data_IF_343760300250
#
_entry.id   IF_343760300250
#
_cell.length_a   1.000
_cell.length_b   1.000
_cell.length_c   1.000
_cell.angle_alpha   90.00
_cell.angle_beta   90.00
_cell.angle_gamma   90.00
#
_symmetry.space_group_name_H-M   'P 1'
#
loop_
_entity.id
_entity.type
_entity.pdbx_description
1 polymer ?
#
# COMPACT_ATOMS: atom_id res chain seq x y z
N UNK A 1 27.45 22.80 -10.07
CA UNK A 1 26.60 21.79 -9.14
C UNK A 1 25.87 21.13 -10.34
N UNK A 2 25.32 20.13 -10.10
CA UNK A 2 24.24 19.39 -10.61
C UNK A 2 23.09 19.50 -9.77
N UNK A 3 22.67 20.34 -9.85
CA UNK A 3 20.55 20.72 -9.22
C UNK A 3 20.19 19.07 -9.38
N UNK A 4 19.75 18.62 -8.06
CA UNK A 4 19.02 17.54 -8.42
C UNK A 4 17.56 18.23 -8.67
N UNK A 5 16.81 17.70 -9.33
CA UNK A 5 15.05 18.41 -9.80
C UNK A 5 13.82 16.81 -9.49
N UNK A 6 14.33 16.06 -9.03
CA UNK A 6 13.73 14.88 -8.73
C UNK A 6 14.04 14.27 -7.62
N UNK A 7 12.93 13.89 -7.01
CA UNK A 7 13.15 12.84 -5.75
C UNK A 7 12.04 11.98 -5.90
N UNK A 8 12.78 11.06 -5.14
CA UNK A 8 12.16 9.50 -5.27
C UNK A 8 12.02 8.93 -4.06
N UNK A 9 10.48 8.85 -3.71
CA UNK A 9 10.18 8.57 -2.21
C UNK A 9 9.36 7.25 -2.41
N UNK A 10 9.81 6.57 -1.08
CA UNK A 10 9.37 5.20 -0.55
C UNK A 10 7.79 5.72 0.07
N UNK A 11 7.10 4.75 0.39
CA UNK A 11 5.73 4.90 0.71
C UNK A 11 5.83 4.88 2.19
N UNK A 12 5.98 3.03 2.42
CA UNK A 12 5.40 2.66 3.55
C UNK A 12 6.47 3.06 4.61
N UNK A 13 6.75 3.29 5.53
CA UNK A 13 7.53 3.92 6.52
C UNK A 13 8.11 5.14 6.72
N UNK A 14 8.07 5.75 5.60
CA UNK A 14 8.68 7.27 5.13
C UNK A 14 7.40 8.09 4.58
N UNK A 15 6.42 7.72 3.85
CA UNK A 15 5.44 8.97 3.93
C UNK A 15 3.95 8.67 4.98
N UNK A 16 3.97 7.18 4.76
CA UNK A 16 2.67 6.71 5.79
C UNK A 16 3.53 5.64 6.69
N UNK A 17 2.54 5.28 7.76
CA UNK A 17 3.44 4.85 9.31
C UNK A 17 2.13 3.73 8.49
N UNK A 18 2.71 2.28 9.65
CA UNK A 18 1.82 0.92 9.47
C UNK A 18 1.89 0.48 10.76
N UNK A 19 0.97 -0.35 10.68
CA UNK A 19 1.03 -1.38 11.77
C UNK A 19 0.67 -2.19 11.68
N UNK A 20 1.59 -3.64 11.52
CA UNK A 20 1.53 -4.73 11.22
C UNK A 20 0.19 -5.55 12.20
N UNK A 21 -0.02 -5.08 13.69
CA UNK A 21 -0.40 -5.90 14.64
C UNK A 21 -2.14 -5.38 14.51
N UNK A 22 -2.23 -3.98 13.49
CA UNK A 22 -3.76 -3.96 13.62
C UNK A 22 -4.22 -5.18 12.45
N UNK A 23 -3.41 -4.97 11.26
CA UNK A 23 -4.01 -5.97 10.32
C UNK A 23 -3.86 -7.72 10.53
N UNK A 24 -2.37 -8.19 11.59
CA UNK A 24 -2.74 -9.32 12.26
C UNK A 24 -4.59 -9.60 12.86
N UNK A 25 -4.55 -8.30 13.71
CA UNK A 25 -5.60 -8.45 14.53
C UNK A 25 -7.02 -8.76 13.77
N UNK A 26 -6.95 -7.71 12.66
CA UNK A 26 -8.16 -7.61 11.66
C UNK A 26 -8.17 -9.21 10.87
N UNK A 27 -7.50 -9.72 10.52
CA UNK A 27 -7.36 -11.14 9.75
C UNK A 27 -7.96 -12.35 10.26
N UNK A 28 -7.59 -11.89 12.57
CA UNK A 28 -7.66 -13.00 13.26
C UNK A 28 -8.97 -13.03 13.26
N UNK A 29 -9.36 -12.04 13.44
CA UNK A 29 -11.14 -11.36 13.71
C UNK A 29 -11.80 -12.26 12.27
N UNK A 30 -11.88 -12.33 11.19
CA UNK A 30 -12.22 -12.95 10.25
C UNK A 30 -11.74 -14.54 9.80
N UNK A 31 -11.15 -15.15 10.92
CA UNK A 31 -10.78 -16.40 11.03
C UNK A 31 -9.19 -16.95 10.44
N UNK A 32 -8.73 -15.83 10.13
CA UNK A 32 -7.52 -16.08 9.36
C UNK A 32 -5.70 -15.98 9.82
N UNK A 33 -5.91 -17.00 11.01
CA UNK A 33 -4.77 -16.45 11.78
C UNK A 33 -3.31 -17.03 11.08
N UNK A 34 -3.18 -17.44 9.44
CA UNK A 34 -1.93 -17.45 8.75
C UNK A 34 -1.15 -16.34 8.10
N UNK A 35 -2.03 -15.19 8.45
CA UNK A 35 -1.62 -13.79 8.05
C UNK A 35 0.19 -14.09 8.29
N UNK A 36 0.52 -13.91 9.60
CA UNK A 36 1.05 -13.78 10.38
C UNK A 36 2.57 -14.32 10.08
N UNK A 37 2.57 -15.69 9.11
CA UNK A 37 2.91 -15.82 8.50
C UNK A 37 3.29 -15.48 6.91
N UNK A 38 2.58 -14.75 6.51
CA UNK A 38 2.66 -14.48 5.22
C UNK A 38 2.88 -12.54 4.84
N UNK A 39 2.73 -11.64 5.98
CA UNK A 39 2.77 -10.16 5.96
C UNK A 39 4.44 -10.25 7.43
N UNK A 40 5.10 -9.44 6.41
CA UNK A 40 6.12 -8.87 6.99
C UNK A 40 6.18 -7.09 6.70
N UNK A 41 6.88 -6.73 7.68
CA UNK A 41 6.86 -5.30 7.30
C UNK A 41 7.78 -4.90 5.98
N UNK A 42 8.97 -5.47 5.84
CA UNK A 42 9.89 -5.52 4.90
C UNK A 42 9.66 -6.41 3.29
N UNK A 43 8.85 -7.88 3.09
CA UNK A 43 9.11 -8.56 2.37
C UNK A 43 8.25 -9.86 2.47
N UNK A 44 6.80 -9.36 1.62
CA UNK A 44 5.57 -10.50 1.87
C UNK A 44 5.96 -11.39 1.14
N UNK A 45 5.28 -13.05 1.58
CA UNK A 45 5.42 -14.27 0.85
C UNK A 45 4.16 -14.43 0.34
N UNK A 46 3.68 -15.37 -0.25
CA UNK A 46 2.67 -16.45 -0.18
C UNK A 46 1.89 -15.77 -1.61
N UNK A 47 0.75 -15.58 -0.87
CA UNK A 47 -0.23 -14.55 -2.27
C UNK A 47 0.25 -13.33 -2.03
N UNK A 48 0.62 -12.63 -0.94
CA UNK A 48 0.80 -11.38 -0.74
C UNK A 48 1.76 -10.61 -1.95
N UNK A 49 2.99 -11.75 -1.30
CA UNK A 49 3.91 -11.00 -2.74
C UNK A 49 3.55 -11.17 -4.00
N UNK A 50 2.52 -12.20 -4.34
CA UNK A 50 2.11 -12.19 -5.96
C UNK A 50 1.11 -11.46 -6.08
N UNK A 51 0.50 -10.54 -4.97
CA UNK A 51 -0.15 -9.18 -5.52
C UNK A 51 0.86 -8.21 -5.57
N UNK A 52 1.74 -7.93 -4.94
CA UNK A 52 3.00 -6.84 -5.31
C UNK A 52 3.49 -6.93 -6.38
N UNK A 53 3.88 -8.29 -6.44
CA UNK A 53 4.25 -8.42 -8.29
C UNK A 53 2.95 -8.51 -9.23
N UNK A 54 1.88 -8.35 -8.96
CA UNK A 54 0.74 -8.42 -10.16
C UNK A 54 0.76 -9.58 -10.96
N UNK A 55 1.11 -10.65 -10.33
CA UNK A 55 1.06 -12.19 -10.46
C UNK A 55 -0.10 -12.27 -10.78
N UNK A 56 -0.82 -12.02 -9.53
CA UNK A 56 -2.35 -12.22 -9.28
C UNK A 56 -3.21 -11.55 -9.24
N UNK A 57 -4.54 -11.43 -9.00
CA UNK A 57 -5.67 -10.35 -8.50
C UNK A 57 -6.10 -10.58 -7.33
N UNK A 58 -6.79 -9.83 -6.60
CA UNK A 58 -7.43 -9.46 -5.25
C UNK A 58 -8.85 -10.88 -5.45
N UNK A 59 -8.60 -11.59 -6.16
CA UNK A 59 -9.42 -12.50 -6.24
C UNK A 59 -8.75 -13.84 -5.04
N UNK A 60 -7.36 -14.06 -5.95
CA UNK A 60 -6.15 -15.03 -5.39
C UNK A 60 -6.20 -14.67 -3.85
N UNK A 61 -6.14 -13.88 -3.33
CA UNK A 61 -6.44 -13.60 -2.05
C UNK A 61 -7.62 -14.18 -1.27
N UNK A 62 -8.77 -13.56 -1.73
CA UNK A 62 -9.97 -13.83 -1.31
C UNK A 62 -10.42 -15.47 -1.44
N UNK A 63 -9.97 -15.96 -2.21
CA UNK A 63 -10.14 -17.57 -2.52
C UNK A 63 -9.33 -18.41 -1.91
N UNK A 64 -8.03 -17.37 -1.29
CA UNK A 64 -7.14 -18.27 -0.39
C UNK A 64 -7.71 -18.61 1.32
N UNK A 65 -8.14 -16.78 1.18
CA UNK A 65 -8.72 -16.55 2.81
C UNK A 65 -10.03 -17.92 3.02
N UNK A 66 -10.80 -17.84 2.42
CA UNK A 66 -12.25 -18.53 2.22
C UNK A 66 -12.15 -19.82 2.56
N UNK A 67 -10.89 -20.55 1.55
CA UNK A 67 -10.48 -21.81 1.51
C UNK A 67 -9.88 -22.33 3.09
N UNK A 68 -9.19 -21.62 3.10
CA UNK A 68 -8.38 -21.64 4.64
C UNK A 68 -9.24 -21.37 5.59
N UNK A 69 -9.89 -20.56 5.47
CA UNK A 69 -11.19 -20.51 6.97
C UNK A 69 -12.21 -21.15 6.73
N UNK A 70 -12.56 -22.10 5.54
CA UNK A 70 -13.46 -23.23 5.54
C UNK A 70 -15.23 -22.44 5.16
N UNK A 71 -15.14 -21.16 4.99
CA UNK A 71 -16.43 -21.14 4.71
C UNK A 71 -16.38 -19.28 3.68
N UNK A 72 -17.00 -18.99 2.95
CA UNK A 72 -16.86 -17.67 2.13
C UNK A 72 -16.54 -16.77 3.31
N UNK A 73 -15.44 -15.81 2.82
CA UNK A 73 -15.36 -14.08 3.74
C UNK A 73 -15.60 -13.23 3.18
N UNK A 74 -16.22 -12.09 3.03
CA UNK A 74 -16.81 -11.06 2.28
C UNK A 74 -15.11 -10.36 2.01
N UNK A 75 -15.21 -10.32 0.59
CA UNK A 75 -14.20 -9.49 -0.01
C UNK A 75 -13.61 -8.33 0.69
N UNK A 76 -14.95 -7.48 0.91
CA UNK A 76 -14.88 -5.93 1.78
C UNK A 76 -14.16 -6.61 3.17
N UNK A 77 -14.24 -7.34 3.84
CA UNK A 77 -13.80 -7.77 5.16
C UNK A 77 -12.12 -7.92 5.08
N UNK A 78 -11.62 -8.68 4.02
CA UNK A 78 -10.57 -9.06 3.61
C UNK A 78 -9.61 -7.39 3.29
N UNK A 79 -10.01 -6.76 2.49
CA UNK A 79 -9.68 -6.05 1.58
C UNK A 79 -9.44 -4.57 3.12
N UNK A 80 -10.77 -4.78 3.95
CA UNK A 80 -10.51 -4.20 5.23
C UNK A 80 -9.17 -4.19 6.33
N UNK A 81 -9.33 -5.91 6.39
CA UNK A 81 -8.08 -6.41 7.05
C UNK A 81 -6.62 -6.19 6.47
N UNK A 82 -6.25 -5.99 5.35
CA UNK A 82 -5.08 -5.90 4.84
C UNK A 82 -5.16 -4.15 4.76
N UNK A 83 -5.98 -3.40 4.60
CA UNK A 83 -5.61 -2.28 4.59
C UNK A 83 -5.62 -1.56 6.10
N UNK A 84 -6.13 -2.28 7.24
CA UNK A 84 -5.93 -2.28 8.57
C UNK A 84 -3.79 -1.57 8.62
N UNK A 85 -3.20 -2.52 7.62
CA UNK A 85 -1.73 -2.02 7.77
C UNK A 85 -1.63 -0.90 7.94
N UNK A 86 -1.92 0.21 6.77
CA UNK A 86 -1.69 1.69 6.73
C UNK A 86 -2.39 1.90 7.96
N UNK A 87 -2.09 3.09 8.41
CA UNK A 87 -2.02 4.04 9.43
C UNK A 87 -2.67 5.55 7.96
N UNK A 88 -2.24 6.52 8.71
CA UNK A 88 -2.27 7.60 8.19
C UNK A 88 -0.92 8.42 7.46
N UNK A 89 -1.18 8.97 6.73
CA UNK A 89 -0.14 10.18 6.37
C UNK A 89 -0.42 11.85 7.36
N UNK A 90 0.65 12.16 8.00
CA UNK A 90 0.09 13.71 8.39
C UNK A 90 0.21 14.62 7.61
N UNK A 91 -0.39 15.31 7.66
CA UNK A 91 -0.56 16.70 6.89
C UNK A 91 0.58 17.80 6.30
N UNK A 92 1.59 17.47 7.48
CA UNK A 92 2.74 18.33 6.95
C UNK A 92 3.63 17.53 5.99
N UNK A 93 3.45 16.03 6.18
CA UNK A 93 3.94 15.60 4.92
C UNK A 93 3.35 15.77 3.52
N UNK A 94 1.89 15.81 3.69
CA UNK A 94 1.48 16.31 2.18
C UNK A 94 2.06 17.81 1.72
N UNK A 95 1.82 18.02 2.53
CA UNK A 95 2.24 20.15 2.46
C UNK A 95 3.46 20.09 1.93
N UNK A 96 4.63 19.21 2.61
CA UNK A 96 5.88 19.06 2.14
C UNK A 96 6.04 18.71 0.90
N UNK A 97 4.83 17.68 0.21
CA UNK A 97 5.09 17.16 -1.56
C UNK A 97 4.69 18.32 -1.94
N UNK A 98 3.24 19.31 -1.57
CA UNK A 98 2.97 20.43 -2.22
C UNK A 98 4.20 21.28 -2.62
N UNK A 99 4.79 21.55 -1.54
CA UNK A 99 5.78 22.83 -1.67
C UNK A 99 7.06 22.22 -2.23
N UNK A 100 7.37 21.11 -2.34
CA UNK A 100 8.56 20.76 -3.50
C UNK A 100 8.56 20.56 -4.62
N UNK A 101 6.99 20.23 -5.09
CA UNK A 101 6.51 20.57 -6.05
C UNK A 101 6.12 22.12 -6.72
N UNK A 102 5.81 22.96 -5.83
CA UNK A 102 5.62 24.42 -6.10
C UNK A 102 6.98 24.98 -6.13
N UNK A 103 8.29 24.20 -6.07
CA UNK A 103 9.36 24.46 -6.19
C UNK A 103 10.17 24.08 -7.25
N UNK A 104 9.34 23.30 -7.81
CA UNK A 104 9.84 23.00 -9.14
C UNK A 104 10.77 21.62 -9.26
N UNK A 105 10.54 20.74 -8.15
CA UNK A 105 10.81 19.38 -8.03
C UNK A 105 10.09 18.83 -8.63
N UNK A 106 10.21 17.70 -9.33
CA UNK A 106 9.66 16.58 -9.95
C UNK A 106 9.68 15.11 -8.91
N UNK A 107 8.41 15.19 -8.37
CA UNK A 107 8.09 13.83 -6.83
C UNK A 107 7.69 12.62 -7.86
N UNK A 108 8.62 11.93 -7.68
CA UNK A 108 7.86 10.21 -8.15
C UNK A 108 7.94 8.70 -6.66
N UNK A 109 7.06 8.18 -6.73
CA UNK A 109 6.92 7.42 -5.40
C UNK A 109 7.12 6.04 -6.47
N UNK A 110 8.28 5.06 -5.30
CA UNK A 110 8.56 3.86 -5.99
C UNK A 110 8.25 2.98 -4.73
N UNK A 111 6.75 2.00 -4.30
CA UNK A 111 6.69 1.51 -3.64
C UNK A 111 6.21 -0.13 -3.77
N UNK A 112 6.67 -0.93 -3.27
CA UNK A 112 6.16 -2.35 -3.07
C UNK A 112 4.51 -2.27 -2.58
N UNK A 113 3.65 -2.42 -3.24
CA UNK A 113 2.27 -2.55 -2.76
C UNK A 113 1.50 -3.29 -3.45
N UNK A 114 0.13 -3.32 -3.46
CA UNK A 114 -0.79 -4.27 -4.32
C UNK A 114 -2.03 -3.08 -4.64
N UNK A 115 -2.92 -3.86 -5.60
CA UNK A 115 -4.56 -3.10 -6.17
C UNK A 115 -5.34 -2.37 -4.81
N UNK A 116 -5.37 -3.36 -4.00
CA UNK A 116 -6.16 -3.13 -3.01
C UNK A 116 -6.14 -2.26 -2.11
N UNK A 117 -4.83 -1.77 -1.89
CA UNK A 117 -3.56 -1.13 -0.63
C UNK A 117 -4.06 0.15 -1.28
N UNK A 118 -3.51 0.19 -2.57
CA UNK A 118 -3.16 1.63 -3.67
C UNK A 118 -4.40 2.07 -3.85
N UNK A 119 -5.50 1.23 -4.06
CA UNK A 119 -7.05 1.50 -4.37
C UNK A 119 -7.41 2.38 -3.03
N UNK A 120 -7.51 2.23 -1.82
CA UNK A 120 -7.91 2.73 -0.60
C UNK A 120 -6.84 4.12 -0.48
N UNK A 121 -5.50 3.47 -0.57
CA UNK A 121 -4.86 5.22 -0.44
C UNK A 121 -5.28 6.34 -1.70
N UNK A 122 -5.26 5.94 -2.65
CA UNK A 122 -6.54 6.79 -3.35
C UNK A 122 -7.24 7.47 -3.15
N UNK A 123 -8.02 6.81 -3.01
CA UNK A 123 -9.58 7.50 -3.02
C UNK A 123 -9.65 7.67 -1.35
N UNK A 124 -8.90 7.21 -0.16
CA UNK A 124 -9.17 8.01 0.98
C UNK A 124 -7.80 9.04 1.28
N UNK A 125 -6.72 8.09 1.53
CA UNK A 125 -5.45 8.68 2.56
C UNK A 125 -5.35 10.00 1.81
N UNK A 126 -4.49 9.80 0.13
CA UNK A 126 -4.19 11.02 -0.39
C UNK A 126 -5.65 11.94 -0.64
N UNK A 127 -6.77 12.19 -0.08
CA UNK A 127 -7.98 12.25 -0.90
C UNK A 127 -8.03 13.57 0.07
N UNK A 128 -7.48 12.85 1.60
CA UNK A 128 -8.24 14.10 2.94
C UNK A 128 -7.90 15.60 2.82
N UNK A 129 -7.10 15.98 2.17
CA UNK A 129 -6.92 17.81 1.91
C UNK A 129 -7.44 18.22 0.59
N UNK A 130 -8.90 17.50 -0.07
CA UNK A 130 -9.50 17.52 -1.26
C UNK A 130 -8.87 17.30 -2.72
N UNK A 131 -7.63 16.68 -2.36
CA UNK A 131 -6.72 16.98 -3.75
C UNK A 131 -6.71 15.50 -3.95
N UNK A 132 -6.24 14.75 -5.25
CA UNK A 132 -5.80 13.34 -5.88
C UNK A 132 -4.30 13.49 -5.58
N UNK A 133 -3.65 12.06 -5.70
CA UNK A 133 -2.58 11.53 -5.42
C UNK A 133 -1.53 12.15 -6.81
N UNK A 134 -2.30 13.14 -7.78
CA UNK A 134 -1.43 13.18 -9.08
C UNK A 134 -1.19 14.72 -8.80
N UNK A 135 -1.64 15.28 -7.56
CA UNK A 135 -1.11 16.82 -6.94
C UNK A 135 -0.02 16.27 -6.20
N UNK A 136 0.27 15.47 -5.45
CA UNK A 136 1.42 15.19 -4.83
C UNK A 136 2.58 14.52 -5.53
N UNK A 137 2.54 13.74 -6.89
CA UNK A 137 3.48 12.99 -7.24
C UNK A 137 2.96 12.98 -9.16
N UNK A 138 4.01 13.20 -9.60
CA UNK A 138 4.22 13.23 -11.08
C UNK A 138 4.49 11.77 -11.62
N UNK A 139 4.59 11.00 -11.10
CA UNK A 139 4.67 9.74 -11.23
C UNK A 139 4.74 8.29 -10.49
N UNK A 140 4.08 7.57 -10.55
CA UNK A 140 4.38 6.10 -9.34
C UNK A 140 4.60 5.16 -10.20
N UNK A 141 5.52 4.50 -9.26
CA UNK A 141 6.51 3.23 -9.80
C UNK A 141 5.78 2.53 -8.70
N UNK A 142 4.45 1.44 -8.97
CA UNK A 142 3.89 0.57 -8.38
C UNK A 142 4.46 -0.61 -8.38
N UNK A 143 5.26 -1.99 -8.03
CA UNK A 143 5.42 -3.36 -8.02
C UNK A 143 4.45 -3.88 -8.74
N UNK A 144 3.25 -3.91 -8.60
CA UNK A 144 2.16 -4.17 -8.95
C UNK A 144 1.60 -4.41 -10.34
N UNK A 145 2.60 -3.15 -11.01
CA UNK A 145 2.34 -2.61 -11.93
C UNK A 145 3.31 -2.84 -12.88
N UNK A 146 4.66 -2.94 -12.40
CA UNK A 146 5.92 -3.08 -12.78
C UNK A 146 6.12 -4.26 -12.95
N UNK A 147 5.37 -5.41 -12.13
CA UNK A 147 5.76 -6.82 -12.03
C UNK A 147 7.49 -7.09 -11.54
N UNK A 148 7.87 -5.81 -10.64
CA UNK A 148 9.23 -5.88 -9.63
C UNK A 148 8.87 -5.70 -8.56
N UNK A 149 9.29 -6.05 -7.25
CA UNK A 149 9.48 -5.95 -5.89
C UNK A 149 10.82 -5.09 -5.78
N UNK A 150 10.82 -4.35 -4.90
CA UNK A 150 12.67 -3.81 -4.86
C UNK A 150 12.58 -5.30 -3.75
N UNK A 151 14.07 -5.19 -3.70
CA UNK A 151 14.93 -6.21 -2.59
C UNK A 151 14.68 -5.64 -0.98
#
# INVERSE_FOLDING_TARGET
MKKFRTIVFDLGGVLIDYSLERSIEAFRRIGYGQIETLIDPYRQSGVLLQLEKGEVGPEALYDEISRSVGRPVDPKAIDAALCGFLLDIPDYKLDMLLDLRRRGFRLFMLSNTNTIMMTYMKNGVFRKQGLTIDAYFDRLFLSYEMGLVKP
#
